data_IF_170738368620
#
_entry.id   IF_170738368620
#
_cell.length_a   1.000
_cell.length_b   1.000
_cell.length_c   1.000
_cell.angle_alpha   90.00
_cell.angle_beta   90.00
_cell.angle_gamma   90.00
#
_symmetry.space_group_name_H-M   'P 1'
#
loop_
_entity.id
_entity.type
_entity.pdbx_description
1 polymer ?
#
# COMPACT_ATOMS: atom_id res chain seq x y z
N UNK A 1 49.78 -6.41 -41.71
CA UNK A 1 49.50 -7.86 -42.60
C UNK A 1 48.18 -8.06 -42.67
N UNK A 2 47.52 -8.04 -43.51
CA UNK A 2 47.05 -8.76 -44.81
C UNK A 2 46.15 -10.27 -44.34
N UNK A 3 45.20 -10.42 -44.42
CA UNK A 3 44.72 -10.26 -46.19
C UNK A 3 43.40 -11.10 -45.46
N UNK A 4 41.77 -11.34 -45.92
CA UNK A 4 41.13 -11.29 -47.15
C UNK A 4 39.87 -11.76 -47.09
N UNK A 5 38.76 -11.40 -47.43
CA UNK A 5 37.76 -12.05 -48.18
C UNK A 5 37.46 -13.44 -48.23
N UNK A 6 36.75 -13.73 -48.37
CA UNK A 6 35.66 -14.32 -49.52
C UNK A 6 34.20 -13.91 -48.95
N UNK A 7 33.29 -13.53 -50.19
CA UNK A 7 31.89 -13.74 -50.63
C UNK A 7 31.58 -15.11 -51.34
N UNK A 8 30.28 -16.31 -51.26
CA UNK A 8 30.23 -16.83 -52.35
C UNK A 8 28.68 -16.67 -52.19
N UNK A 9 27.66 -16.08 -53.13
CA UNK A 9 26.43 -16.13 -53.52
C UNK A 9 26.10 -17.23 -54.26
N UNK A 10 24.83 -18.25 -54.04
CA UNK A 10 24.24 -18.75 -55.47
C UNK A 10 22.96 -18.99 -55.72
N UNK A 11 22.15 -18.63 -56.37
CA UNK A 11 20.92 -18.55 -56.95
C UNK A 11 19.93 -20.10 -56.75
N UNK A 12 18.68 -19.71 -57.43
CA UNK A 12 17.59 -20.47 -57.34
C UNK A 12 17.56 -21.11 -58.78
N UNK A 13 16.49 -22.00 -58.83
CA UNK A 13 15.46 -21.98 -59.38
C UNK A 13 14.05 -22.16 -58.86
N UNK A 14 13.17 -21.67 -59.45
CA UNK A 14 11.56 -21.55 -59.88
C UNK A 14 11.49 -23.16 -60.27
N UNK A 15 10.13 -23.47 -60.21
CA UNK A 15 9.46 -24.05 -60.98
C UNK A 15 7.67 -24.35 -60.71
N UNK A 16 7.38 -24.05 -61.66
CA UNK A 16 5.79 -24.23 -61.62
C UNK A 16 5.34 -25.10 -62.42
N UNK A 17 4.51 -25.53 -61.53
CA UNK A 17 3.20 -26.56 -62.16
C UNK A 17 1.87 -26.41 -61.69
N UNK A 18 0.55 -25.53 -62.68
CA UNK A 18 -0.51 -25.86 -62.55
C UNK A 18 -1.18 -27.30 -62.17
N UNK A 19 -2.14 -27.55 -61.67
CA UNK A 19 -3.04 -28.27 -62.13
C UNK A 19 -4.23 -27.86 -61.47
N UNK A 20 -5.72 -28.07 -62.28
CA UNK A 20 -6.92 -27.71 -61.37
C UNK A 20 -7.35 -28.94 -61.22
N UNK A 21 -8.75 -28.63 -60.40
CA UNK A 21 -9.34 -29.75 -59.54
C UNK A 21 -10.64 -29.09 -58.70
N UNK A 22 -11.87 -29.03 -59.24
CA UNK A 22 -12.97 -28.39 -58.64
C UNK A 22 -13.34 -29.97 -57.63
N UNK A 23 -13.60 -29.97 -56.26
CA UNK A 23 -14.77 -29.90 -55.91
C UNK A 23 -15.51 -29.24 -54.78
N UNK A 24 -16.42 -29.03 -54.50
CA UNK A 24 -17.54 -28.48 -53.59
C UNK A 24 -17.46 -28.99 -52.80
N UNK A 25 -17.47 -28.93 -51.46
CA UNK A 25 -18.02 -29.06 -49.97
C UNK A 25 -18.04 -28.21 -49.12
N UNK A 26 -19.33 -28.07 -48.02
CA UNK A 26 -19.39 -26.87 -47.54
C UNK A 26 -18.47 -26.95 -45.71
N UNK A 27 -18.03 -25.50 -46.39
CA UNK A 27 -17.43 -25.09 -45.29
C UNK A 27 -18.18 -24.90 -43.98
N UNK A 28 -17.68 -25.49 -42.98
CA UNK A 28 -17.99 -25.65 -41.40
C UNK A 28 -17.16 -24.86 -40.78
N UNK A 29 -16.73 -23.48 -40.89
CA UNK A 29 -15.78 -23.07 -39.87
C UNK A 29 -16.80 -22.86 -38.49
N UNK A 30 -16.31 -23.26 -37.71
CA UNK A 30 -17.08 -23.14 -36.50
C UNK A 30 -16.08 -21.69 -36.62
N UNK A 31 -16.83 -20.44 -35.92
CA UNK A 31 -16.18 -19.27 -35.37
C UNK A 31 -15.90 -20.01 -34.03
N UNK A 32 -14.83 -19.86 -33.42
CA UNK A 32 -14.66 -19.84 -31.97
C UNK A 32 -14.87 -18.45 -31.57
N UNK A 33 -15.72 -18.34 -30.67
CA UNK A 33 -16.07 -17.22 -29.93
C UNK A 33 -14.80 -17.46 -28.78
N UNK A 34 -14.34 -16.13 -29.41
CA UNK A 34 -13.64 -15.76 -28.45
C UNK A 34 -14.58 -14.88 -27.20
N UNK A 35 -14.74 -16.15 -25.96
CA UNK A 35 -15.59 -15.52 -24.80
C UNK A 35 -13.92 -14.29 -24.35
N UNK A 36 -14.00 -13.30 -24.79
CA UNK A 36 -13.26 -12.14 -23.34
C UNK A 36 -13.81 -12.67 -22.32
N UNK A 37 -13.31 -13.03 -21.65
CA UNK A 37 -13.17 -13.09 -20.26
C UNK A 37 -13.72 -11.56 -19.27
N UNK A 38 -15.32 -11.47 -19.55
CA UNK A 38 -15.38 -9.80 -19.10
C UNK A 38 -15.32 -9.91 -17.94
N UNK A 39 -15.01 -10.73 -16.83
CA UNK A 39 -14.86 -10.35 -15.55
C UNK A 39 -13.30 -10.23 -14.58
N UNK A 40 -12.24 -10.03 -15.44
CA UNK A 40 -11.39 -9.58 -15.43
C UNK A 40 -11.39 -8.06 -14.77
N UNK A 41 -11.58 -7.72 -13.77
CA UNK A 41 -12.05 -6.22 -12.93
C UNK A 41 -10.14 -5.82 -13.16
N UNK A 42 -10.52 -4.66 -13.73
CA UNK A 42 -9.06 -4.07 -13.56
C UNK A 42 -8.63 -3.60 -12.01
N UNK A 43 -8.10 -4.58 -11.58
CA UNK A 43 -7.70 -4.04 -9.94
C UNK A 43 -6.72 -3.68 -9.87
N UNK A 44 -6.99 -2.41 -8.67
CA UNK A 44 -6.01 -1.37 -8.99
C UNK A 44 -6.25 -0.89 -7.20
N UNK A 45 -5.17 -0.06 -6.79
CA UNK A 45 -4.60 0.50 -5.17
C UNK A 45 -5.34 -0.46 -4.33
N UNK A 46 -4.83 -0.08 -3.07
CA UNK A 46 -4.74 -1.31 -1.68
C UNK A 46 -5.81 -0.47 -0.43
N UNK A 47 -6.24 -1.47 0.18
CA UNK A 47 -6.77 -1.11 1.34
C UNK A 47 -6.06 -1.36 2.35
N UNK A 48 -6.37 -0.52 3.60
CA UNK A 48 -5.91 -0.91 4.95
C UNK A 48 -6.96 -1.50 5.84
N UNK A 49 -6.59 -3.12 6.01
CA UNK A 49 -7.65 -3.59 6.85
C UNK A 49 -7.73 -3.38 7.86
N UNK A 50 -6.93 -2.22 8.49
CA UNK A 50 -7.65 -1.60 10.16
C UNK A 50 -9.02 -0.97 9.73
N UNK A 51 -9.46 -0.98 8.25
CA UNK A 51 -10.43 -0.21 8.34
C UNK A 51 -12.26 -1.43 8.40
N UNK A 52 -11.52 -2.33 8.49
CA UNK A 52 -12.61 -3.69 8.53
C UNK A 52 -12.32 -4.84 9.63
N UNK A 53 -11.19 -3.85 10.48
CA UNK A 53 -10.78 -4.55 11.78
C UNK A 53 -11.85 -5.43 12.48
N UNK A 54 -12.77 -4.98 12.72
CA UNK A 54 -14.11 -5.77 13.60
C UNK A 54 -14.76 -6.74 12.67
N UNK A 55 -14.82 -6.63 11.54
CA UNK A 55 -15.18 -8.05 10.54
C UNK A 55 -13.91 -9.04 10.03
N UNK A 56 -13.05 -8.41 9.88
CA UNK A 56 -11.59 -8.88 9.72
C UNK A 56 -11.78 -10.23 11.09
N UNK A 57 -11.44 -9.50 12.33
CA UNK A 57 -11.88 -10.40 13.68
C UNK A 57 -12.91 -11.49 13.76
N UNK A 58 -13.59 -11.90 13.17
CA UNK A 58 -14.88 -12.74 12.94
C UNK A 58 -14.60 -13.81 11.49
N UNK A 59 -14.55 -12.93 10.30
CA UNK A 59 -14.48 -13.64 9.05
C UNK A 59 -13.38 -13.39 8.08
N UNK A 60 -12.32 -13.42 8.37
CA UNK A 60 -11.30 -13.08 7.62
C UNK A 60 -11.23 -13.28 5.84
N UNK A 61 -11.83 -14.82 5.48
CA UNK A 61 -11.84 -14.93 4.72
C UNK A 61 -13.22 -14.30 3.22
N UNK A 62 -14.36 -14.39 4.08
CA UNK A 62 -15.36 -13.91 3.46
C UNK A 62 -15.41 -12.04 3.01
N UNK A 63 -14.38 -11.62 4.43
CA UNK A 63 -14.16 -9.99 3.96
C UNK A 63 -13.16 -9.66 3.11
N UNK A 64 -11.52 -10.86 2.81
CA UNK A 64 -10.69 -10.55 1.85
C UNK A 64 -11.48 -10.90 0.29
N UNK A 65 -12.45 -11.89 0.13
CA UNK A 65 -13.29 -11.93 -0.93
C UNK A 65 -14.29 -10.62 -1.16
N UNK A 66 -15.00 -9.58 -0.14
CA UNK A 66 -15.31 -8.75 -0.81
C UNK A 66 -14.95 -7.91 -1.19
N UNK A 67 -13.18 -7.95 -0.60
CA UNK A 67 -12.56 -6.57 -0.70
C UNK A 67 -11.62 -6.56 -2.63
N UNK A 68 -11.34 -8.34 -2.90
CA UNK A 68 -11.12 -8.27 -4.07
C UNK A 68 -12.27 -8.14 -5.07
N UNK A 69 -13.47 -8.34 -4.53
CA UNK A 69 -14.87 -8.16 -5.46
C UNK A 69 -14.96 -6.76 -5.76
N UNK A 70 -14.60 -5.75 -4.52
CA UNK A 70 -14.74 -4.22 -5.10
C UNK A 70 -13.32 -4.13 -5.81
N UNK A 71 -12.39 -4.19 -6.43
CA UNK A 71 -11.58 -4.06 -7.45
C UNK A 71 -10.05 -4.07 -6.48
N UNK A 72 -10.03 -4.17 -5.24
CA UNK A 72 -8.58 -3.95 -4.66
C UNK A 72 -8.13 -4.89 -5.05
N UNK A 73 -6.49 -4.80 -5.33
CA UNK A 73 -5.79 -5.10 -5.94
C UNK A 73 -4.49 -5.95 -4.65
N UNK A 74 -4.26 -5.32 -3.86
CA UNK A 74 -3.05 -5.27 -2.16
C UNK A 74 -4.23 -4.44 -1.31
N UNK A 75 -3.32 -5.45 0.10
CA UNK A 75 -4.09 -5.09 1.21
C UNK A 75 -2.89 -4.53 2.27
N UNK A 76 -3.13 -4.08 3.37
CA UNK A 76 -2.42 -4.18 4.41
C UNK A 76 -2.94 -4.42 5.77
N UNK A 77 -2.37 -5.53 6.14
CA UNK A 77 -2.36 -5.87 7.47
C UNK A 77 -2.52 -4.94 8.49
N UNK A 78 -3.75 -4.84 9.37
CA UNK A 78 -3.29 -4.77 10.91
C UNK A 78 -3.68 -5.35 12.11
N UNK A 79 -3.89 -6.68 11.56
CA UNK A 79 -4.46 -7.83 12.68
C UNK A 79 -3.32 -8.61 13.02
N UNK A 80 -2.46 -8.24 13.32
CA UNK A 80 -0.96 -9.19 13.98
C UNK A 80 -1.20 -9.16 15.35
N UNK A 81 -0.70 -10.51 16.12
CA UNK A 81 -0.83 -10.36 17.37
C UNK A 81 -0.51 -11.95 17.54
N UNK A 82 0.69 -12.41 18.53
CA UNK A 82 1.26 -13.42 19.12
C UNK A 82 1.52 -14.84 17.94
N UNK A 83 2.20 -13.45 16.80
CA UNK A 83 2.97 -14.65 15.94
C UNK A 83 2.09 -14.69 14.28
N UNK A 84 0.42 -14.33 14.51
CA UNK A 84 -0.20 -14.93 13.65
C UNK A 84 -1.26 -13.09 13.34
N UNK A 85 -1.61 -13.50 12.12
CA UNK A 85 -2.45 -12.69 10.98
C UNK A 85 -3.79 -13.16 11.20
N UNK A 86 -4.44 -11.99 12.14
CA UNK A 86 -6.05 -12.70 12.28
C UNK A 86 -6.06 -14.21 12.43
N UNK A 87 -5.49 -14.31 13.32
CA UNK A 87 -5.30 -16.32 14.36
C UNK A 87 -4.87 -17.06 13.59
N UNK A 88 -4.12 -16.78 12.16
CA UNK A 88 -3.87 -17.78 11.02
C UNK A 88 -2.20 -17.77 11.05
N UNK A 89 -1.61 -18.68 11.63
CA UNK A 89 -0.26 -18.98 10.82
C UNK A 89 0.55 -17.56 9.52
N UNK A 90 1.61 -17.01 10.11
CA UNK A 90 2.31 -16.15 8.43
C UNK A 90 1.51 -16.58 6.96
N UNK A 91 1.86 -18.46 7.07
CA UNK A 91 1.86 -18.78 5.33
C UNK A 91 0.57 -19.18 5.37
N UNK A 92 -0.37 -19.35 6.25
CA UNK A 92 -2.00 -20.03 6.00
C UNK A 92 -2.30 -18.42 5.60
N UNK A 93 -2.15 -17.39 5.99
CA UNK A 93 -2.47 -16.13 6.09
C UNK A 93 -2.11 -15.80 4.15
N UNK A 94 -1.21 -16.32 4.08
CA UNK A 94 -0.25 -15.71 2.62
C UNK A 94 -1.23 -16.42 1.23
N UNK A 95 -1.56 -17.91 1.68
CA UNK A 95 -2.06 -18.64 0.92
C UNK A 95 -3.52 -18.49 0.72
N UNK A 96 -4.33 -17.40 1.71
CA UNK A 96 -6.32 -17.12 1.73
C UNK A 96 -6.06 -16.29 1.09
N UNK A 97 -4.67 -14.86 0.73
CA UNK A 97 -4.26 -13.98 0.00
C UNK A 97 -4.22 -14.40 -1.37
N UNK A 98 -3.41 -15.53 -1.86
CA UNK A 98 -2.76 -15.87 -2.93
C UNK A 98 -4.23 -16.54 -3.64
N UNK A 99 -5.30 -17.66 -2.44
CA UNK A 99 -7.05 -17.74 -3.21
C UNK A 99 -7.64 -16.46 -3.61
N UNK A 100 -7.64 -15.71 -3.15
CA UNK A 100 -8.24 -14.83 -3.13
C UNK A 100 -7.97 -13.28 -4.27
N UNK A 101 -7.04 -13.82 -4.56
CA UNK A 101 -6.40 -12.79 -5.61
C UNK A 101 -5.66 -11.27 -5.06
N UNK A 102 -5.46 -11.40 -3.81
CA UNK A 102 -5.20 -10.26 -3.35
C UNK A 102 -3.44 -10.19 -3.01
N UNK A 103 -3.23 -8.87 -3.10
CA UNK A 103 -1.24 -9.11 -2.47
C UNK A 103 -0.63 -8.91 -1.68
N UNK A 104 -0.17 -9.25 -0.60
CA UNK A 104 0.33 -8.42 0.90
C UNK A 104 1.43 -7.58 0.17
N UNK A 105 0.55 -6.19 0.12
CA UNK A 105 1.75 -5.01 0.51
C UNK A 105 2.47 -4.55 1.73
N UNK A 106 1.56 -4.75 2.85
CA UNK A 106 2.80 -4.00 4.13
C UNK A 106 1.59 -4.93 5.10
N UNK A 107 2.66 -4.53 6.17
CA UNK A 107 2.42 -5.29 7.50
C UNK A 107 2.23 -4.00 8.70
N UNK A 108 1.09 -3.21 9.05
CA UNK A 108 1.30 -2.71 10.46
C UNK A 108 1.29 -3.27 11.55
N UNK A 109 2.33 -2.84 12.37
CA UNK A 109 2.46 -3.66 13.47
C UNK A 109 3.03 -2.85 14.69
N UNK A 110 1.81 -2.84 15.27
CA UNK A 110 2.02 -1.60 16.01
C UNK A 110 2.45 -2.10 18.10
N UNK A 111 2.73 -3.72 17.93
CA UNK A 111 3.25 -4.52 18.91
C UNK A 111 4.41 -4.53 18.69
N UNK A 112 5.12 -4.01 17.52
CA UNK A 112 7.09 -4.42 17.94
C UNK A 112 7.65 -3.31 18.18
N UNK A 113 8.36 -3.78 18.81
CA UNK A 113 9.39 -3.19 20.05
C UNK A 113 10.77 -3.63 19.53
N UNK A 114 11.94 -3.19 19.83
CA UNK A 114 13.41 -3.40 19.38
C UNK A 114 13.62 -4.94 19.80
N UNK A 115 13.08 -5.55 20.82
CA UNK A 115 13.15 -7.16 21.64
C UNK A 115 12.63 -8.14 20.61
N UNK A 116 11.32 -7.80 19.94
CA UNK A 116 10.77 -8.61 18.97
C UNK A 116 10.81 -8.34 17.51
N UNK A 117 11.19 -7.36 17.00
CA UNK A 117 11.24 -6.83 15.82
C UNK A 117 11.76 -7.97 14.83
N UNK A 118 13.15 -8.53 15.29
CA UNK A 118 13.35 -9.54 14.33
C UNK A 118 12.38 -11.24 13.87
N UNK A 119 11.94 -10.82 15.02
CA UNK A 119 10.18 -12.11 15.20
C UNK A 119 9.42 -11.95 13.69
N UNK A 120 8.59 -10.33 14.51
CA UNK A 120 7.89 -10.06 13.69
C UNK A 120 8.22 -9.18 12.58
N UNK A 121 9.55 -8.84 11.96
CA UNK A 121 9.48 -8.90 10.77
C UNK A 121 9.73 -10.24 9.66
N UNK A 122 10.17 -11.55 10.99
CA UNK A 122 10.43 -12.65 9.74
C UNK A 122 8.57 -13.36 9.44
N UNK A 123 8.08 -12.79 10.27
CA UNK A 123 6.78 -13.60 10.47
C UNK A 123 5.69 -12.73 8.75
N UNK A 124 6.01 -11.34 8.90
CA UNK A 124 5.58 -10.44 7.58
C UNK A 124 6.10 -10.97 6.47
N UNK A 125 7.39 -11.14 6.32
CA UNK A 125 8.24 -11.98 5.35
C UNK A 125 7.72 -13.13 5.02
N UNK A 126 6.97 -13.93 6.00
CA UNK A 126 6.78 -15.37 5.82
C UNK A 126 4.74 -15.05 4.91
N UNK A 127 4.50 -14.05 5.58
CA UNK A 127 3.17 -13.83 4.97
C UNK A 127 3.44 -13.50 3.74
N UNK A 128 4.77 -12.83 3.12
CA UNK A 128 4.71 -12.54 1.66
C UNK A 128 4.25 -10.55 2.02
N UNK A 129 4.42 -9.90 2.70
CA UNK A 129 4.63 -8.31 2.86
C UNK A 129 5.62 -8.13 2.22
N UNK A 130 6.02 -6.94 1.44
CA UNK A 130 7.23 -6.10 1.36
C UNK A 130 7.52 -5.20 2.49
N UNK A 131 6.79 -4.72 2.69
CA UNK A 131 6.76 -3.51 3.57
C UNK A 131 6.28 -3.96 5.25
N UNK A 132 7.28 -3.47 6.22
CA UNK A 132 6.43 -3.70 7.75
C UNK A 132 6.11 -1.73 8.04
N UNK A 133 5.65 -1.74 8.52
CA UNK A 133 4.74 -0.31 8.80
C UNK A 133 4.83 -0.39 10.68
N UNK A 134 5.46 1.12 10.98
CA UNK A 134 5.45 1.01 12.07
C UNK A 134 4.47 1.99 12.40
N UNK A 135 3.39 2.01 13.65
CA UNK A 135 2.25 2.95 13.16
C UNK A 135 1.88 3.51 13.74
N UNK A 136 2.78 3.36 14.77
CA UNK A 136 2.84 4.57 16.19
C UNK A 136 4.21 4.53 16.82
N UNK A 137 4.50 5.86 17.73
CA UNK A 137 5.38 5.45 18.42
C UNK A 137 5.55 3.67 19.40
N UNK A 138 6.80 3.47 18.80
CA UNK A 138 6.54 2.05 19.79
C UNK A 138 7.20 2.23 21.08
N UNK A 139 6.99 0.65 21.57
CA UNK A 139 7.79 0.19 23.24
C UNK A 139 6.59 1.27 24.36
N UNK A 140 5.23 1.83 23.56
CA UNK A 140 4.46 2.20 25.28
C UNK A 140 4.66 3.62 25.55
N UNK A 141 5.53 4.59 24.27
CA UNK A 141 5.79 5.78 24.01
C UNK A 141 4.22 6.29 23.15
N UNK A 142 3.20 5.99 22.50
CA UNK A 142 2.05 6.18 21.80
C UNK A 142 1.19 6.29 23.28
N UNK A 143 0.28 7.44 23.29
CA UNK A 143 -0.91 7.88 23.98
C UNK A 143 -2.07 8.51 23.15
N UNK A 144 -2.91 8.11 23.98
CA UNK A 144 -3.89 8.35 23.93
C UNK A 144 -4.88 8.59 24.83
N UNK A 145 -5.44 9.80 24.59
CA UNK A 145 -6.55 10.89 25.43
C UNK A 145 -7.98 10.44 24.96
N UNK A 146 -8.80 9.34 25.74
CA UNK A 146 -10.23 9.53 25.38
C UNK A 146 -11.44 10.25 25.61
N UNK A 147 -10.48 11.27 26.15
CA UNK A 147 -11.51 12.64 26.59
C UNK A 147 -11.49 13.60 26.09
N UNK A 148 -10.46 13.57 24.89
CA UNK A 148 -10.33 15.32 23.97
C UNK A 148 -10.23 13.99 22.74
N UNK A 149 -10.04 12.92 22.72
CA UNK A 149 -9.41 11.55 21.52
C UNK A 149 -8.49 12.17 20.91
N UNK A 150 -7.01 12.94 22.08
CA UNK A 150 -6.08 13.51 21.27
C UNK A 150 -5.03 12.10 21.24
N UNK A 151 -4.24 11.88 19.82
CA UNK A 151 -3.38 11.52 20.26
C UNK A 151 -2.24 12.23 20.23
N UNK A 152 -0.98 10.96 20.98
CA UNK A 152 0.21 11.90 21.50
C UNK A 152 1.49 11.40 21.66
N UNK A 153 2.89 11.37 22.20
CA UNK A 153 3.66 10.67 22.47
C UNK A 153 4.09 10.74 23.99
N UNK A 154 4.64 10.48 24.66
CA UNK A 154 5.53 10.24 25.68
C UNK A 154 6.78 10.04 25.91
N UNK A 155 7.87 10.47 26.60
CA UNK A 155 9.45 10.47 26.89
C UNK A 155 9.90 11.64 25.58
N UNK A 156 11.60 11.56 25.14
CA UNK A 156 11.63 12.04 23.90
C UNK A 156 11.12 12.03 22.30
N UNK A 157 11.68 13.06 21.93
CA UNK A 157 11.56 12.21 20.55
C UNK A 157 12.76 11.30 20.02
N UNK A 158 13.93 11.96 20.43
CA UNK A 158 15.19 11.29 20.02
C UNK A 158 15.27 9.58 20.96
N UNK A 159 14.56 9.53 21.88
CA UNK A 159 14.26 8.07 22.09
C UNK A 159 13.51 7.27 21.18
N UNK A 160 12.73 7.79 20.91
CA UNK A 160 11.23 7.09 19.77
C UNK A 160 12.46 7.33 18.52
N UNK A 161 12.78 7.91 18.03
CA UNK A 161 13.62 7.82 16.85
C UNK A 161 14.57 6.89 16.49
N UNK A 162 15.36 6.82 18.35
CA UNK A 162 16.74 5.53 18.20
C UNK A 162 16.03 4.14 18.35
N UNK A 163 14.47 4.00 18.66
CA UNK A 163 13.62 2.84 18.74
C UNK A 163 13.40 2.39 17.18
N UNK A 164 12.72 3.37 16.70
CA UNK A 164 12.31 3.53 15.20
C UNK A 164 13.30 2.99 14.46
N UNK A 165 14.60 3.47 14.33
CA UNK A 165 15.78 3.60 13.69
C UNK A 165 16.15 1.93 13.46
N UNK A 166 16.34 1.41 15.37
CA UNK A 166 16.97 0.15 15.53
C UNK A 166 15.88 -1.16 14.66
N UNK A 167 14.33 -0.73 14.69
CA UNK A 167 13.57 -1.65 14.12
C UNK A 167 14.08 -1.56 12.57
N UNK A 168 13.80 -0.27 11.96
CA UNK A 168 14.15 0.20 10.62
C UNK A 168 15.65 -1.08 9.94
N UNK A 169 16.61 -0.57 10.99
CA UNK A 169 17.97 -1.67 10.29
C UNK A 169 18.01 -2.96 10.58
N UNK A 170 16.91 -3.71 11.64
CA UNK A 170 16.53 -5.09 11.29
C UNK A 170 15.80 -5.42 10.27
N UNK A 171 14.47 -4.06 9.81
CA UNK A 171 14.19 -5.15 8.52
C UNK A 171 14.56 -4.62 7.48
N UNK A 172 15.78 -3.82 7.19
CA UNK A 172 16.65 -3.69 6.07
C UNK A 172 17.53 -4.71 5.99
N UNK A 173 18.08 -5.95 7.26
CA UNK A 173 18.82 -6.78 7.50
C UNK A 173 18.41 -7.58 7.58
N UNK A 174 16.88 -8.31 7.17
CA UNK A 174 16.46 -9.24 6.87
C UNK A 174 15.68 -9.04 5.33
N UNK A 175 16.13 -8.01 4.81
CA UNK A 175 16.00 -7.59 3.33
C UNK A 175 14.16 -6.96 3.35
N UNK A 176 14.00 -6.42 4.03
CA UNK A 176 12.18 -5.77 4.13
C UNK A 176 12.75 -4.36 4.12
N UNK A 177 11.76 -3.68 3.83
CA UNK A 177 11.54 -2.15 3.78
C UNK A 177 10.69 -1.92 5.19
N UNK A 178 10.93 -0.67 5.62
CA UNK A 178 10.59 -0.39 6.59
C UNK A 178 9.92 1.14 6.57
N UNK A 179 8.95 1.38 6.90
CA UNK A 179 7.97 2.75 7.03
C UNK A 179 7.35 3.37 8.48
N UNK A 180 7.42 4.64 8.77
CA UNK A 180 6.64 4.89 9.76
C UNK A 180 5.15 5.75 9.42
N UNK A 181 4.26 5.64 10.04
CA UNK A 181 3.26 6.05 9.75
C UNK A 181 3.22 7.07 10.67
N UNK A 182 2.03 8.18 10.38
CA UNK A 182 2.00 9.38 11.00
C UNK A 182 0.79 9.24 11.08
N UNK A 183 0.53 10.28 12.83
CA UNK A 183 -0.88 10.68 12.63
C UNK A 183 -0.97 12.60 12.99
N UNK A 184 -2.03 12.85 13.63
CA UNK A 184 -1.44 15.12 13.72
C UNK A 184 -0.15 14.97 14.55
N UNK A 185 -0.38 14.70 15.52
CA UNK A 185 0.53 14.90 16.17
C UNK A 185 1.93 14.77 16.19
N UNK A 186 2.22 14.25 15.19
CA UNK A 186 3.82 14.23 14.81
C UNK A 186 4.34 15.46 14.05
N UNK A 187 3.01 16.36 13.36
CA UNK A 187 2.99 17.68 12.85
C UNK A 187 2.92 18.83 13.04
N UNK A 188 3.23 18.87 14.34
CA UNK A 188 3.04 19.98 16.06
C UNK A 188 3.82 20.09 16.57
N UNK A 189 4.80 21.33 17.18
CA UNK A 189 5.75 21.40 18.14
C UNK A 189 5.20 20.19 19.26
N UNK A 190 5.74 19.79 19.88
CA UNK A 190 6.05 19.43 21.23
C UNK A 190 6.15 20.00 22.42
N UNK A 191 6.75 19.65 23.78
CA UNK A 191 6.62 20.36 24.75
C UNK A 191 8.41 20.73 25.06
N UNK A 192 8.79 19.97 24.19
CA UNK A 192 10.43 20.40 23.47
C UNK A 192 10.75 21.00 22.54
N UNK A 193 9.68 21.59 21.90
CA UNK A 193 9.81 22.54 20.68
C UNK A 193 10.11 22.00 19.43
N UNK A 194 9.84 21.12 19.15
CA UNK A 194 10.15 20.17 18.15
C UNK A 194 9.10 18.98 17.40
N UNK A 195 9.44 18.99 16.19
CA UNK A 195 8.40 18.63 15.47
C UNK A 195 8.01 17.39 14.90
N UNK A 196 7.85 15.99 15.78
CA UNK A 196 8.46 15.04 15.46
C UNK A 196 8.64 14.11 14.10
N UNK A 197 7.85 14.45 13.35
CA UNK A 197 7.91 13.87 12.09
C UNK A 197 9.10 14.31 11.43
N UNK A 198 9.66 15.91 11.77
CA UNK A 198 11.01 16.35 10.74
C UNK A 198 11.77 15.48 11.51
N UNK A 199 12.15 15.40 12.74
CA UNK A 199 12.92 15.13 13.87
C UNK A 199 13.04 13.45 13.21
N UNK A 200 11.99 13.01 13.12
CA UNK A 200 12.28 11.12 12.86
C UNK A 200 12.88 11.43 11.00
N UNK A 201 12.24 12.44 10.31
CA UNK A 201 12.78 12.32 8.89
C UNK A 201 14.36 12.68 8.48
N UNK A 202 14.97 13.20 9.63
CA UNK A 202 16.14 14.26 9.50
C UNK A 202 17.41 13.28 10.25
N UNK A 203 16.35 11.97 11.24
CA UNK A 203 17.32 11.53 12.06
C UNK A 203 17.77 10.46 11.57
N UNK A 204 16.91 9.82 10.15
CA UNK A 204 16.71 7.81 9.84
C UNK A 204 17.62 8.24 8.40
N UNK A 205 18.67 7.30 8.08
CA UNK A 205 19.10 6.22 7.13
C UNK A 205 17.80 6.05 5.96
N UNK A 206 17.54 6.85 4.95
CA UNK A 206 16.72 6.86 3.41
C UNK A 206 16.82 5.05 3.34
N UNK A 207 17.53 4.55 3.34
CA UNK A 207 18.10 3.07 2.77
C UNK A 207 17.33 2.17 3.88
N UNK A 208 17.11 2.16 5.17
CA UNK A 208 16.19 1.33 6.23
C UNK A 208 15.16 2.34 6.52
N UNK A 209 14.80 3.22 7.00
CA UNK A 209 13.41 3.76 7.04
C UNK A 209 12.87 5.19 6.20
N UNK A 210 12.24 4.43 5.76
CA UNK A 210 10.93 5.90 5.17
C UNK A 210 9.34 6.49 5.44
N UNK A 211 8.68 6.98 4.57
CA UNK A 211 7.65 7.59 5.32
C UNK A 211 6.23 6.64 4.99
N UNK A 212 5.40 6.07 5.69
CA UNK A 212 4.02 6.18 5.09
C UNK A 212 3.06 7.57 5.24
N UNK A 213 2.73 8.48 4.37
CA UNK A 213 2.21 9.85 4.66
C UNK A 213 0.58 9.40 4.93
N UNK A 214 -0.03 9.69 5.62
CA UNK A 214 -1.68 9.40 5.97
C UNK A 214 -1.87 11.05 5.71
N UNK A 215 -2.65 11.28 4.77
CA UNK A 215 -3.15 12.45 3.93
C UNK A 215 -4.27 13.17 4.63
N UNK A 216 -5.44 12.49 5.77
CA UNK A 216 -5.58 13.24 6.34
C UNK A 216 -5.53 13.64 7.73
N UNK A 217 -4.38 12.82 8.40
CA UNK A 217 -4.32 13.20 9.54
C UNK A 217 -2.91 14.40 9.30
N UNK A 218 -2.34 14.39 8.22
CA UNK A 218 -1.36 15.69 8.17
C UNK A 218 -1.92 16.70 7.55
N UNK A 219 -3.25 16.95 7.11
CA UNK A 219 -4.45 17.97 6.63
C UNK A 219 -4.72 18.49 7.97
N UNK A 220 -5.12 17.31 8.98
CA UNK A 220 -6.40 17.73 9.93
C UNK A 220 -5.12 18.26 11.21
N UNK A 221 -4.07 18.21 10.80
CA UNK A 221 -2.87 18.93 11.91
C UNK A 221 -2.55 20.30 11.24
N UNK A 222 -3.19 20.85 10.18
CA UNK A 222 -2.88 21.77 9.34
C UNK A 222 -1.79 22.23 8.58
N UNK A 223 -1.12 21.03 8.23
CA UNK A 223 -0.41 20.80 7.57
C UNK A 223 -0.53 20.31 5.99
N UNK A 224 0.47 20.51 5.13
CA UNK A 224 0.40 21.02 3.62
C UNK A 224 1.26 19.49 3.42
N UNK A 225 0.41 17.97 2.63
CA UNK A 225 1.37 16.96 2.38
C UNK A 225 2.38 17.56 1.22
N UNK A 226 2.12 18.35 0.46
CA UNK A 226 2.93 19.30 -0.93
C UNK A 226 4.25 19.59 -0.40
N UNK A 227 4.30 20.56 0.89
CA UNK A 227 5.13 21.09 1.02
C UNK A 227 5.65 19.93 1.94
N UNK A 228 5.22 19.30 2.45
CA UNK A 228 6.29 17.88 3.68
C UNK A 228 7.55 17.38 2.03
N UNK A 229 6.57 16.60 0.82
CA UNK A 229 7.08 16.37 -0.28
C UNK A 229 8.33 16.80 -0.92
N UNK A 230 8.38 18.52 -0.76
CA UNK A 230 8.97 19.49 -1.25
C UNK A 230 10.22 19.56 -0.41
N UNK A 231 9.99 19.50 1.22
CA UNK A 231 10.59 19.36 2.57
C UNK A 231 12.00 18.13 1.74
N UNK A 232 11.25 17.44 1.90
CA UNK A 232 11.56 15.69 1.88
C UNK A 232 11.29 14.73 1.00
N UNK A 233 12.03 15.14 -0.32
CA UNK A 233 12.05 14.66 -1.66
C UNK A 233 11.93 13.25 -1.75
N UNK A 234 11.17 11.95 -1.92
CA UNK A 234 11.45 10.73 -1.96
C UNK A 234 11.35 9.97 -0.75
N UNK A 235 11.36 10.97 0.29
CA UNK A 235 10.57 10.13 1.86
C UNK A 235 9.89 9.97 1.92
N UNK A 236 8.48 9.94 1.16
CA UNK A 236 7.00 9.05 1.99
C UNK A 236 6.83 8.39 0.75
N UNK A 237 7.12 7.25 0.77
CA UNK A 237 7.22 6.00 -0.20
C UNK A 237 5.17 5.15 -0.39
N UNK A 238 4.68 5.41 0.78
CA UNK A 238 3.56 4.94 0.54
C UNK A 238 2.80 6.33 0.84
N UNK A 239 1.57 6.32 0.93
CA UNK A 239 0.09 7.09 1.28
C UNK A 239 -0.96 6.21 1.60
N UNK A 240 -1.68 6.52 3.30
CA UNK A 240 -2.97 6.45 3.14
C UNK A 240 -3.86 7.75 2.54
N UNK A 241 -4.94 7.42 1.96
CA UNK A 241 -5.73 8.02 1.04
C UNK A 241 -6.81 7.54 1.74
N UNK A 242 -7.39 8.65 2.91
CA UNK A 242 -8.53 9.44 3.72
C UNK A 242 -8.86 10.45 3.12
N UNK A 243 -10.10 11.11 3.13
CA UNK A 243 -10.99 12.11 2.79
C UNK A 243 -11.04 12.66 4.10
N UNK A 244 -11.63 14.10 4.35
CA UNK A 244 -11.81 15.18 5.40
C UNK A 244 -13.11 15.50 5.21
N UNK A 245 -14.15 15.27 6.02
CA UNK A 245 -15.34 16.57 5.58
C UNK A 245 -15.31 17.24 6.38
N UNK A 246 -16.34 18.16 6.22
CA UNK A 246 -16.36 19.77 6.95
C UNK A 246 -16.54 19.78 8.27
N UNK A 247 -16.81 18.52 9.58
CA UNK A 247 -16.42 18.69 10.38
C UNK A 247 -15.77 18.51 11.14
N UNK A 248 -14.54 18.08 10.30
CA UNK A 248 -13.43 17.37 10.41
C UNK A 248 -13.26 15.91 10.68
N UNK A 249 -14.51 14.89 10.07
CA UNK A 249 -13.98 13.87 10.14
C UNK A 249 -13.63 13.21 9.41
N UNK A 250 -13.59 11.79 9.48
CA UNK A 250 -13.11 10.54 8.17
C UNK A 250 -14.52 10.36 7.06
N UNK A 251 -14.03 10.92 6.30
CA UNK A 251 -14.86 10.34 5.12
C UNK A 251 -14.17 9.63 3.97
N UNK A 252 -15.16 8.80 3.10
CA UNK A 252 -14.81 8.08 1.98
C UNK A 252 -14.36 9.15 0.63
N UNK A 253 -13.01 8.42 0.31
CA UNK A 253 -12.34 9.44 -0.85
C UNK A 253 -13.05 9.65 -1.76
N UNK A 254 -12.86 11.43 -2.12
CA UNK A 254 -13.57 11.64 -2.68
C UNK A 254 -14.89 12.27 -2.61
N UNK A 255 -15.29 12.08 -1.32
CA UNK A 255 -16.70 12.55 -0.76
C UNK A 255 -16.49 13.85 0.40
N UNK A 256 -14.67 14.42 0.37
CA UNK A 256 -14.61 15.48 1.49
C UNK A 256 -14.18 16.55 0.83
N UNK A 257 -12.91 17.15 1.57
CA UNK A 257 -12.33 18.23 0.98
C UNK A 257 -11.20 18.51 0.88
N UNK A 258 -10.22 17.22 0.98
CA UNK A 258 -9.30 17.16 0.33
C UNK A 258 -9.04 17.14 -0.91
N UNK A 259 -7.71 18.13 -1.14
CA UNK A 259 -7.57 18.01 -2.60
C UNK A 259 -6.46 17.01 -3.37
N UNK A 260 -7.34 15.91 -3.28
CA UNK A 260 -6.46 14.92 -3.73
C UNK A 260 -5.37 15.34 -5.40
N UNK A 261 -6.26 15.79 -6.55
CA UNK A 261 -5.80 16.11 -7.48
C UNK A 261 -4.05 16.60 -7.65
N UNK A 262 -4.25 17.66 -6.74
CA UNK A 262 -2.93 18.40 -6.54
C UNK A 262 -2.13 17.45 -5.68
N UNK A 263 -2.53 16.79 -4.59
CA UNK A 263 -1.62 16.09 -3.94
C UNK A 263 -0.78 14.70 -4.95
N UNK A 264 -2.08 14.26 -5.87
CA UNK A 264 -1.28 12.66 -6.77
C UNK A 264 -0.96 14.15 -7.84
N UNK A 265 -0.53 14.94 -8.32
CA UNK A 265 0.48 15.38 -9.24
C UNK A 265 1.83 15.37 -8.51
N UNK A 266 1.99 15.88 -7.17
CA UNK A 266 3.13 15.54 -6.32
C UNK A 266 4.06 14.16 -6.02
N UNK A 267 3.49 13.29 -6.76
CA UNK A 267 3.28 11.82 -6.55
C UNK A 267 5.07 11.29 -6.59
N UNK A 268 5.89 11.89 -8.27
CA UNK A 268 6.93 11.54 -8.32
C UNK A 268 7.85 12.45 -7.09
N UNK A 269 7.51 13.67 -6.85
CA UNK A 269 8.30 14.14 -5.79
C UNK A 269 8.01 13.96 -4.19
N UNK A 270 7.24 13.30 -3.86
CA UNK A 270 6.70 12.15 -2.87
C UNK A 270 8.12 11.03 -2.68
N UNK A 271 7.87 10.93 -3.91
CA UNK A 271 8.59 8.90 -4.18
C UNK A 271 7.82 8.15 -3.91
N UNK A 272 6.45 8.17 -4.16
CA UNK A 272 5.20 7.12 -3.90
C UNK A 272 5.36 5.76 -5.07
N UNK A 273 5.06 4.62 -3.59
CA UNK A 273 5.42 3.57 -4.55
C UNK A 273 4.29 2.78 -4.69
N UNK A 274 2.97 3.19 -3.41
CA UNK A 274 1.61 2.43 -3.47
C UNK A 274 0.60 3.44 -2.70
N UNK A 275 0.00 3.47 -2.30
CA UNK A 275 -1.12 4.06 -1.70
C UNK A 275 -2.60 2.73 -1.21
N UNK A 276 -2.98 3.18 -0.15
CA UNK A 276 -4.01 1.99 0.10
C UNK A 276 -5.10 3.01 1.30
N UNK A 277 -6.10 2.87 0.90
CA UNK A 277 -7.80 3.65 1.53
C UNK A 277 -7.76 3.20 2.95
N UNK A 278 -7.84 4.09 3.49
CA UNK A 278 -8.25 3.41 5.12
C UNK A 278 -9.04 4.97 5.78
N UNK A 279 -10.19 4.08 6.36
CA UNK A 279 -11.43 5.44 7.05
C UNK A 279 -10.91 4.44 8.85
N UNK A 280 -10.66 5.17 9.53
CA UNK A 280 -10.73 4.96 11.44
C UNK A 280 -12.23 4.54 11.85
N UNK A 281 -12.38 5.33 11.41
CA UNK A 281 -14.70 5.17 11.57
C UNK A 281 -15.59 5.51 10.71
N UNK A 282 -16.68 5.42 10.42
CA UNK A 282 -17.46 5.95 9.53
C UNK A 282 -18.37 5.92 10.16
N UNK A 283 -19.72 7.22 9.61
CA UNK A 283 -20.65 7.74 10.10
C UNK A 283 -21.93 8.02 9.71
N UNK A 284 -22.03 7.38 8.45
CA UNK A 284 -23.29 7.79 7.94
C UNK A 284 -23.42 6.34 7.02
N UNK A 285 -21.95 5.28 6.43
CA UNK A 285 -22.41 4.07 5.87
C UNK A 285 -21.15 3.23 6.60
N UNK A 286 -21.31 1.65 6.34
CA UNK A 286 -20.67 0.95 6.96
C UNK A 286 -19.56 1.13 6.50
N UNK A 287 -18.49 0.25 7.12
CA UNK A 287 -16.86 0.64 6.70
C UNK A 287 -17.00 -0.47 4.91
N UNK A 288 -17.54 -1.42 4.58
CA UNK A 288 -17.69 -1.98 3.68
C UNK A 288 -18.15 -0.67 2.32
N UNK A 289 -19.22 -0.44 2.68
CA UNK A 289 -19.93 0.77 1.82
C UNK A 289 -18.91 2.18 1.66
N UNK A 290 -18.17 2.54 2.33
CA UNK A 290 -16.58 3.55 2.91
C UNK A 290 -15.52 3.11 1.90
N UNK A 291 -15.12 1.71 2.12
CA UNK A 291 -14.41 1.49 0.63
C UNK A 291 -14.75 1.22 -0.73
N UNK A 292 -16.21 1.00 -0.51
CA UNK A 292 -16.48 0.90 -1.84
C UNK A 292 -16.47 1.85 -2.66
N UNK A 293 -17.16 3.32 -2.01
CA UNK A 293 -17.14 4.98 -2.38
C UNK A 293 -15.92 5.40 -2.57
N UNK A 294 -14.75 5.04 -1.69
CA UNK A 294 -13.14 5.14 -2.01
C UNK A 294 -12.78 5.04 -3.35
N UNK A 295 -12.96 3.85 -3.48
CA UNK A 295 -12.45 2.98 -4.59
C UNK A 295 -13.26 3.53 -6.08
N UNK A 296 -14.19 4.21 -5.96
CA UNK A 296 -14.80 4.83 -6.91
C UNK A 296 -14.16 6.52 -6.84
N UNK A 297 -14.06 6.89 -5.92
CA UNK A 297 -13.29 8.17 -5.96
C UNK A 297 -12.35 8.40 -6.61
N UNK A 298 -11.08 7.47 -6.11
CA UNK A 298 -9.83 7.13 -6.02
C UNK A 298 -9.56 6.88 -7.63
N UNK A 299 -10.83 6.20 -8.59
CA UNK A 299 -11.01 6.20 -9.71
C UNK A 299 -11.47 7.45 -10.72
N UNK A 300 -12.09 8.27 -9.84
CA UNK A 300 -12.35 9.76 -10.55
C UNK A 300 -11.37 10.68 -10.13
N UNK A 301 -10.75 10.89 -9.05
CA UNK A 301 -9.66 11.44 -9.32
C UNK A 301 -8.36 11.56 -10.27
N UNK A 302 -7.90 9.47 -10.75
CA UNK A 302 -7.23 9.50 -11.30
C UNK A 302 -5.76 8.74 -10.72
N UNK A 303 -6.25 8.04 -9.38
CA UNK A 303 -5.82 7.24 -9.02
C UNK A 303 -5.69 5.73 -9.90
N UNK A 304 -4.33 5.27 -10.22
CA UNK A 304 -3.92 3.84 -11.21
C UNK A 304 -3.19 3.03 -10.37
#
# INVERSE_FOLDING_TARGET
MHLTLYRTLALLPMCFLLACGTNNSPDNSEVAANTVDETATDQFGGIALYTLRDTMGKDPRAVLEAVAELGYEYIEAAGYSEGKYYGMEPAEFKAMLDEVGLKPMSSHQSSMTRENAKTEISDAKEAGFQYIVIPVPPEGLFTYNPASQSLGMTGTVANASDIINAIAAEASAQGMKALYHNHDFEFRENEEGIVPIDYFIENSDPKDLNFQMDLYWVTKAGADPVDYFEKYPGRFKAWHVKDIDDQGRFAPVGTGSIDFERILAAKEQSGMEFYLVEQDATFNETPMEAIEISHEGLKEIGFE
#
